data_IF_767308763043
#
_entry.id   IF_767308763043
#
_cell.length_a   1.000
_cell.length_b   1.000
_cell.length_c   1.000
_cell.angle_alpha   90.00
_cell.angle_beta   90.00
_cell.angle_gamma   90.00
#
_symmetry.space_group_name_H-M   'P 1'
#
loop_
_entity.id
_entity.type
_entity.pdbx_description
1 polymer ?
#
# COMPACT_ATOMS: atom_id res chain seq x y z
N UNK A 1 17.67 -4.15 -8.09
CA UNK A 1 16.49 -3.46 -6.80
C UNK A 1 16.03 -2.19 -7.35
N UNK A 2 14.68 -2.27 -6.93
CA UNK A 2 13.87 -0.94 -7.77
C UNK A 2 12.69 -0.85 -6.48
N UNK A 3 12.34 0.58 -5.67
CA UNK A 3 11.62 0.61 -5.24
C UNK A 3 9.98 1.31 -6.01
N UNK A 4 9.22 0.06 -6.05
CA UNK A 4 7.78 -0.22 -6.47
C UNK A 4 6.62 0.85 -5.94
N UNK A 5 6.48 0.54 -4.79
CA UNK A 5 5.15 1.06 -4.38
C UNK A 5 5.65 1.00 -2.54
N UNK A 6 4.77 2.14 -1.72
CA UNK A 6 4.69 1.78 -0.41
C UNK A 6 3.37 1.81 -0.42
N UNK A 7 2.67 0.62 -0.10
CA UNK A 7 1.38 0.10 0.45
C UNK A 7 0.80 0.35 2.05
N UNK A 8 -0.13 1.77 2.13
CA UNK A 8 -0.32 1.63 3.89
C UNK A 8 -2.07 0.98 4.32
N UNK A 9 -1.40 0.27 5.62
CA UNK A 9 -3.04 -0.68 5.79
C UNK A 9 -3.70 -0.23 6.52
N UNK A 10 -4.86 0.04 6.26
CA UNK A 10 -5.66 0.95 6.92
C UNK A 10 -7.38 -0.05 7.07
N UNK A 11 -8.22 0.25 8.28
CA UNK A 11 -9.34 -0.34 8.30
C UNK A 11 -10.30 0.09 7.65
N UNK A 12 -10.10 1.43 7.03
CA UNK A 12 -11.02 2.65 6.19
C UNK A 12 -10.13 3.24 5.25
N UNK A 13 -10.29 2.30 4.49
CA UNK A 13 -9.54 2.57 3.14
C UNK A 13 -10.20 4.10 1.93
N UNK A 14 -11.61 4.31 2.15
CA UNK A 14 -12.26 5.61 1.89
C UNK A 14 -11.63 6.59 2.14
N UNK A 15 -11.58 7.33 3.28
CA UNK A 15 -11.73 7.64 4.22
C UNK A 15 -10.17 8.42 3.87
N UNK A 16 -9.19 7.38 3.90
CA UNK A 16 -7.59 7.79 3.45
C UNK A 16 -7.42 7.72 1.98
N UNK A 17 -7.82 7.34 1.19
CA UNK A 17 -8.21 7.64 -0.20
C UNK A 17 -8.72 8.98 -0.80
N UNK A 18 -9.52 9.97 0.34
CA UNK A 18 -10.48 11.29 0.13
C UNK A 18 -9.07 11.71 0.74
N UNK A 19 -8.47 11.84 1.74
CA UNK A 19 -7.07 12.56 2.14
C UNK A 19 -6.29 12.79 1.53
N UNK A 20 -5.86 11.69 0.94
CA UNK A 20 -4.60 11.56 -0.19
C UNK A 20 -4.97 12.30 -1.63
N UNK A 21 -5.89 12.47 -1.98
CA UNK A 21 -6.40 13.06 -3.41
C UNK A 21 -6.69 14.32 -2.85
N UNK A 22 -6.81 14.91 -1.55
CA UNK A 22 -6.84 16.59 -0.87
C UNK A 22 -5.53 16.74 -0.98
N UNK A 23 -4.62 16.01 -0.28
CA UNK A 23 -3.45 16.81 -0.42
C UNK A 23 -2.47 16.77 -1.43
N UNK A 24 -3.05 15.81 -2.47
CA UNK A 24 -1.98 15.39 -3.55
C UNK A 24 -2.49 16.61 -4.66
N UNK A 25 -3.94 16.53 -4.87
CA UNK A 25 -4.51 17.02 -5.41
C UNK A 25 -4.65 15.92 -6.87
N UNK A 26 -4.88 14.94 -6.83
CA UNK A 26 -4.68 13.63 -7.38
C UNK A 26 -5.46 13.13 -7.31
N UNK A 27 -6.47 12.19 -8.75
CA UNK A 27 -7.54 10.62 -7.42
C UNK A 27 -7.08 9.92 -7.96
N UNK A 28 -6.97 9.03 -6.62
CA UNK A 28 -6.74 7.63 -6.79
C UNK A 28 -7.79 6.55 -7.64
N UNK A 29 -7.22 5.93 -8.03
CA UNK A 29 -7.27 5.18 -9.06
C UNK A 29 -8.10 3.45 -7.24
N UNK A 30 -9.13 3.67 -7.43
CA UNK A 30 -10.44 2.53 -6.33
C UNK A 30 -10.16 1.23 -7.83
N UNK A 31 -9.83 0.19 -6.83
CA UNK A 31 -9.76 -1.06 -7.83
C UNK A 31 -11.18 -1.86 -7.18
N UNK A 32 -11.41 -1.43 -6.04
CA UNK A 32 -12.26 -2.27 -5.12
C UNK A 32 -12.43 -2.03 -3.30
N UNK A 33 -13.50 -2.24 -3.16
CA UNK A 33 -13.72 -1.23 -1.60
C UNK A 33 -12.62 -1.82 -1.18
N UNK A 34 -11.60 -2.38 -0.91
CA UNK A 34 -10.16 -3.07 -0.39
C UNK A 34 -9.20 -2.25 -0.76
N UNK A 35 -9.10 -1.93 -1.93
CA UNK A 35 -7.66 -1.44 -2.51
C UNK A 35 -7.35 -0.14 -3.64
N UNK A 36 -6.94 0.82 -3.59
CA UNK A 36 -6.83 2.16 -4.09
C UNK A 36 -5.06 2.13 -4.43
N UNK A 37 -4.72 2.92 -5.47
CA UNK A 37 -3.60 3.40 -6.15
C UNK A 37 -3.84 4.72 -6.41
N UNK A 38 -2.23 5.13 -6.64
CA UNK A 38 -1.85 6.89 -6.68
C UNK A 38 -0.52 6.48 -7.57
N UNK A 39 -0.48 6.28 -8.79
CA UNK A 39 1.04 6.37 -9.65
C UNK A 39 1.24 7.36 -9.47
N UNK A 40 2.79 7.62 -9.32
CA UNK A 40 3.44 8.76 -9.78
C UNK A 40 4.45 8.60 -10.79
N UNK A 41 5.60 9.23 -10.49
CA UNK A 41 6.96 9.05 -11.51
C UNK A 41 7.76 8.48 -10.47
N UNK A 42 7.96 8.77 -9.07
CA UNK A 42 8.72 8.02 -8.51
C UNK A 42 7.86 6.79 -7.89
N UNK A 43 7.18 6.44 -8.51
CA UNK A 43 6.69 4.99 -7.67
C UNK A 43 4.65 4.74 -7.60
N UNK A 44 4.55 4.00 -6.64
CA UNK A 44 3.28 3.92 -6.55
C UNK A 44 2.78 4.10 -4.96
N UNK A 45 1.93 5.08 -4.06
CA UNK A 45 1.05 4.70 -3.06
C UNK A 45 -0.09 4.07 -3.27
N UNK A 46 -0.01 3.02 -2.69
CA UNK A 46 -1.55 2.28 -2.47
C UNK A 46 -1.66 1.87 -1.15
N UNK A 47 -3.24 1.87 -1.44
CA UNK A 47 -3.66 1.77 0.09
C UNK A 47 -4.69 0.54 0.28
N UNK A 48 -4.27 -0.14 0.80
CA UNK A 48 -5.22 -1.64 1.35
C UNK A 48 -6.35 -1.73 2.74
N UNK A 49 -6.77 -2.29 2.66
CA UNK A 49 -8.08 -2.58 3.81
C UNK A 49 -7.00 -4.02 4.49
N UNK A 50 -6.84 -3.96 6.06
CA UNK A 50 -6.60 -4.84 6.64
C UNK A 50 -7.47 -6.17 6.13
N UNK A 51 -8.19 -6.22 5.48
CA UNK A 51 -8.59 -7.98 4.42
C UNK A 51 -7.43 -8.18 4.13
N UNK A 52 -6.60 -7.20 3.11
CA UNK A 52 -5.81 -7.94 2.16
C UNK A 52 -4.36 -8.24 2.94
N UNK A 53 -4.26 -8.46 3.97
CA UNK A 53 -3.05 -8.91 4.68
C UNK A 53 -3.10 -10.40 4.78
N UNK A 54 -4.00 -11.16 4.35
CA UNK A 54 -4.59 -12.46 4.27
C UNK A 54 -3.40 -12.93 2.74
N UNK A 55 -2.80 -11.82 1.83
CA UNK A 55 -2.33 -12.14 0.70
C UNK A 55 -0.80 -12.26 1.06
N UNK A 56 -0.40 -11.50 2.23
CA UNK A 56 0.90 -11.33 2.80
C UNK A 56 1.76 -12.38 4.06
N UNK A 57 0.44 -13.10 4.78
CA UNK A 57 0.83 -13.99 5.87
C UNK A 57 -0.11 -13.94 6.88
N UNK A 58 -1.07 -12.38 6.97
CA UNK A 58 -1.86 -12.18 7.88
C UNK A 58 -1.92 -11.51 8.73
N UNK A 59 -2.67 -11.30 9.63
CA UNK A 59 -3.05 -9.78 10.19
C UNK A 59 -2.17 -9.50 11.23
N UNK A 60 -0.92 -9.96 11.30
CA UNK A 60 0.76 -9.78 11.93
C UNK A 60 1.33 -9.21 11.56
N UNK A 61 1.31 -9.00 9.97
CA UNK A 61 2.29 -8.54 8.78
C UNK A 61 2.48 -6.94 8.87
N UNK A 62 1.44 -6.01 9.23
CA UNK A 62 1.08 -4.93 9.63
C UNK A 62 -0.03 -4.53 9.82
N UNK A 63 -0.18 -3.43 11.03
CA UNK A 63 -1.36 -3.10 11.70
C UNK A 63 -1.77 -1.66 11.32
N UNK A 64 -2.96 -1.22 11.46
CA UNK A 64 -3.41 0.33 11.37
C UNK A 64 -2.77 1.27 12.84
N UNK A 65 -1.80 2.21 12.60
CA UNK A 65 -2.08 3.29 13.61
C UNK A 65 -0.35 2.24 14.73
N UNK A 66 0.20 1.52 14.42
CA UNK A 66 1.25 0.94 14.33
C UNK A 66 2.45 1.37 14.00
N UNK A 67 3.97 1.08 14.54
CA UNK A 67 4.92 1.04 13.93
C UNK A 67 5.34 0.09 13.07
N UNK A 68 4.37 -0.71 12.40
CA UNK A 68 4.16 -1.56 11.47
C UNK A 68 3.09 -1.26 10.98
N UNK A 69 2.75 0.03 10.38
CA UNK A 69 1.37 0.25 9.28
C UNK A 69 1.19 0.13 7.83
N UNK A 70 2.77 -0.17 7.04
CA UNK A 70 2.56 0.11 5.46
C UNK A 70 4.16 -1.23 5.32
N UNK A 71 3.82 -1.61 4.30
CA UNK A 71 4.57 -2.26 3.49
C UNK A 71 5.22 -1.36 2.32
N UNK A 72 6.16 -1.62 2.64
CA UNK A 72 7.17 -1.37 1.43
C UNK A 72 7.74 -2.02 0.60
N UNK A 73 7.78 -1.98 -1.24
CA UNK A 73 8.07 -2.97 -2.15
C UNK A 73 8.76 -2.71 -2.84
N UNK A 74 9.85 -3.85 -3.09
CA UNK A 74 10.81 -3.63 -4.10
C UNK A 74 11.21 -4.91 -4.66
N UNK A 75 11.13 -4.64 -6.09
CA UNK A 75 11.32 -5.62 -7.27
C UNK A 75 13.20 -6.04 -7.63
N UNK A 76 12.93 -7.36 -7.20
CA UNK A 76 14.24 -7.31 -7.42
C UNK A 76 14.25 -8.67 -8.95
N UNK A 77 15.35 -9.29 -9.02
CA UNK A 77 15.12 -10.24 -10.23
C UNK A 77 15.19 -11.16 -9.44
N UNK A 78 15.38 -11.94 -8.81
CA UNK A 78 15.80 -12.78 -7.73
C UNK A 78 15.20 -13.05 -6.56
N UNK A 79 14.31 -13.07 -5.37
CA UNK A 79 14.43 -12.92 -4.24
C UNK A 79 15.71 -13.53 -3.52
N UNK A 80 15.65 -14.92 -3.79
CA UNK A 80 16.25 -15.76 -2.74
C UNK A 80 17.99 -15.98 -3.11
N UNK A 81 17.83 -15.25 -4.27
CA UNK A 81 19.32 -14.51 -4.72
C UNK A 81 19.51 -13.33 -3.89
N UNK A 82 19.11 -12.61 -3.96
CA UNK A 82 19.16 -11.08 -3.51
C UNK A 82 19.01 -10.90 -1.84
N UNK A 83 18.75 -12.14 -1.06
CA UNK A 83 18.01 -12.02 0.43
C UNK A 83 18.56 -13.52 0.68
#
# INVERSE_FOLDING_TARGET
>A
MNFVSTRIITADVRRLVAFYEEVTGTLLTLYTDDFAELTTEAGTLAIGSTRTLQLFGGDHVARPAANQTAIIEFRVADVDADY
#
